data_IF_912473331560
#
_entry.id   IF_912473331560
#
_cell.length_a   1.000
_cell.length_b   1.000
_cell.length_c   1.000
_cell.angle_alpha   90.00
_cell.angle_beta   90.00
_cell.angle_gamma   90.00
#
_symmetry.space_group_name_H-M   'P 1'
#
loop_
_entity.id
_entity.type
_entity.pdbx_description
1 polymer ?
#
# COMPACT_ATOMS: atom_id res chain seq x y z
N UNK A 1 25.90 -35.84 10.72
CA UNK A 1 24.60 -34.85 10.36
C UNK A 1 23.69 -35.30 9.31
N UNK A 2 24.22 -36.42 8.40
CA UNK A 2 23.66 -36.91 7.38
C UNK A 2 22.56 -37.85 7.87
N UNK A 3 22.65 -38.58 9.31
CA UNK A 3 21.81 -39.22 9.58
C UNK A 3 20.81 -38.52 10.31
N UNK A 4 20.53 -37.59 10.71
CA UNK A 4 19.68 -36.58 10.82
C UNK A 4 19.20 -35.72 10.12
N UNK A 5 19.28 -35.60 8.68
CA UNK A 5 18.80 -34.92 7.21
C UNK A 5 18.98 -33.47 7.90
N UNK A 6 19.92 -33.02 8.59
CA UNK A 6 20.25 -31.64 8.65
C UNK A 6 21.32 -31.55 7.64
N UNK A 7 21.22 -30.46 6.94
CA UNK A 7 21.73 -29.09 6.00
C UNK A 7 22.70 -29.09 6.23
N UNK A 8 24.35 -29.60 6.69
CA UNK A 8 25.55 -28.68 7.09
C UNK A 8 26.26 -28.37 5.59
N UNK A 9 26.98 -27.36 5.84
CA UNK A 9 27.89 -26.76 4.62
C UNK A 9 29.03 -26.98 5.44
N UNK A 10 30.58 -26.98 4.90
CA UNK A 10 31.83 -26.88 5.08
C UNK A 10 32.45 -25.92 4.64
N UNK A 11 32.88 -25.08 5.11
CA UNK A 11 34.20 -23.84 4.49
C UNK A 11 35.26 -23.93 5.18
N UNK A 12 36.10 -23.32 4.50
CA UNK A 12 37.15 -23.40 4.59
C UNK A 12 37.93 -21.98 5.15
N UNK A 13 38.51 -22.08 6.36
CA UNK A 13 38.52 -20.28 6.82
C UNK A 13 39.84 -21.05 7.60
N UNK A 14 40.74 -19.81 6.87
CA UNK A 14 42.22 -19.67 7.47
C UNK A 14 43.10 -20.76 8.00
N UNK A 15 43.01 -21.63 6.57
CA UNK A 15 43.00 -22.94 6.97
C UNK A 15 42.94 -24.32 7.30
N UNK A 16 42.04 -23.51 8.00
CA UNK A 16 40.67 -24.73 8.77
C UNK A 16 39.32 -24.65 8.02
N UNK A 17 38.76 -25.93 8.36
CA UNK A 17 37.58 -26.46 7.84
C UNK A 17 36.69 -26.45 9.16
N UNK A 18 35.15 -25.42 8.70
CA UNK A 18 34.22 -25.19 9.49
C UNK A 18 33.10 -25.86 9.11
N UNK A 19 32.38 -26.45 9.81
CA UNK A 19 31.13 -26.93 9.26
C UNK A 19 29.99 -25.41 10.07
N UNK A 20 29.29 -25.34 9.28
CA UNK A 20 28.43 -24.41 9.61
C UNK A 20 26.73 -24.97 8.86
N UNK A 21 25.94 -24.63 10.06
CA UNK A 21 24.68 -24.13 9.11
C UNK A 21 23.87 -23.21 9.22
N UNK A 22 22.78 -23.08 7.62
CA UNK A 22 22.27 -22.22 7.31
C UNK A 22 20.51 -21.79 7.32
N UNK A 23 20.37 -21.06 7.83
CA UNK A 23 18.89 -21.19 8.10
C UNK A 23 18.39 -21.82 10.00
N UNK A 24 17.19 -21.02 9.86
CA UNK A 24 16.75 -21.07 11.21
C UNK A 24 16.36 -23.10 11.78
N UNK A 25 15.22 -23.73 10.80
CA UNK A 25 15.39 -24.71 10.93
C UNK A 25 16.34 -26.04 11.13
N UNK A 26 17.85 -26.22 10.58
CA UNK A 26 18.84 -26.37 10.81
C UNK A 26 19.42 -26.41 12.16
N UNK A 27 19.40 -24.90 12.84
CA UNK A 27 20.00 -24.83 13.60
C UNK A 27 18.89 -25.14 15.30
N UNK A 28 17.88 -25.16 14.94
CA UNK A 28 16.69 -25.54 15.98
C UNK A 28 16.77 -26.92 16.33
N UNK A 29 17.01 -27.76 14.70
CA UNK A 29 16.91 -29.32 15.13
C UNK A 29 18.63 -29.82 15.80
N UNK A 30 19.03 -28.74 15.13
CA UNK A 30 20.90 -29.14 15.53
C UNK A 30 20.52 -29.20 17.21
N UNK A 31 20.56 -28.07 17.80
CA UNK A 31 19.99 -27.38 19.00
C UNK A 31 19.20 -28.14 20.06
N UNK A 32 18.28 -28.58 19.46
CA UNK A 32 17.47 -29.93 20.10
C UNK A 32 18.15 -31.46 20.35
N UNK A 33 18.65 -31.57 18.79
CA UNK A 33 19.62 -32.72 19.00
C UNK A 33 20.63 -32.97 20.30
N UNK A 34 21.06 -31.39 20.53
CA UNK A 34 22.73 -31.68 21.32
C UNK A 34 22.24 -31.24 22.86
N UNK A 35 20.46 -31.43 22.89
CA UNK A 35 19.95 -30.95 24.53
C UNK A 35 20.35 -29.25 25.09
N UNK A 36 20.92 -28.48 23.67
CA UNK A 36 21.18 -27.37 24.25
C UNK A 36 20.22 -26.70 24.03
N UNK A 37 18.81 -27.07 24.99
CA UNK A 37 17.31 -26.21 25.48
C UNK A 37 17.19 -24.40 25.77
N UNK A 38 17.98 -24.10 26.17
CA UNK A 38 18.50 -22.57 26.47
C UNK A 38 18.96 -22.15 25.54
N UNK A 39 19.65 -22.60 24.86
CA UNK A 39 20.31 -21.98 23.12
C UNK A 39 18.83 -22.31 22.51
N UNK A 40 18.04 -23.31 22.21
CA UNK A 40 16.98 -23.59 21.32
C UNK A 40 16.06 -22.46 21.60
N UNK A 41 15.37 -22.44 22.99
CA UNK A 41 14.21 -21.14 23.35
C UNK A 41 15.03 -19.65 23.00
N UNK A 42 15.92 -19.30 23.65
CA UNK A 42 16.58 -18.33 22.62
C UNK A 42 16.53 -17.82 21.07
N UNK A 43 16.82 -18.62 20.20
CA UNK A 43 17.00 -18.96 18.79
C UNK A 43 15.52 -18.79 18.86
N UNK A 44 14.53 -19.44 19.19
CA UNK A 44 12.95 -19.59 18.93
C UNK A 44 12.23 -18.27 19.39
N UNK A 45 12.72 -17.55 20.56
CA UNK A 45 12.10 -16.21 20.84
C UNK A 45 12.73 -15.22 19.63
N UNK A 46 13.85 -14.87 19.57
CA UNK A 46 14.66 -14.04 18.26
C UNK A 46 13.98 -14.29 16.86
N UNK A 47 13.53 -15.70 16.43
CA UNK A 47 12.38 -15.70 15.14
C UNK A 47 10.90 -14.96 15.57
N UNK A 48 11.07 -14.94 16.59
CA UNK A 48 9.24 -14.80 16.65
C UNK A 48 9.32 -13.11 16.59
N UNK A 49 10.15 -12.68 17.28
CA UNK A 49 10.53 -11.12 17.18
C UNK A 49 10.70 -11.08 15.97
N UNK A 50 11.46 -10.96 15.21
CA UNK A 50 12.00 -11.00 13.96
C UNK A 50 10.58 -11.20 13.11
N UNK A 51 10.09 -12.39 13.42
CA UNK A 51 8.51 -12.35 12.50
C UNK A 51 8.01 -11.02 12.55
N UNK A 52 7.65 -10.68 14.36
CA UNK A 52 6.38 -10.28 14.11
C UNK A 52 7.10 -8.43 13.98
N UNK A 53 8.13 -8.59 13.71
CA UNK A 53 8.64 -6.85 13.44
C UNK A 53 8.87 -7.03 11.71
N UNK A 54 8.87 -8.18 11.33
CA UNK A 54 8.80 -8.00 9.69
C UNK A 54 7.07 -8.08 9.58
N UNK A 55 6.08 -8.19 9.99
CA UNK A 55 4.81 -8.31 10.14
C UNK A 55 4.49 -6.88 9.81
N UNK A 56 4.86 -6.35 11.28
CA UNK A 56 4.93 -4.95 11.38
C UNK A 56 4.73 -3.93 10.29
N UNK A 57 5.72 -4.50 10.14
CA UNK A 57 6.85 -3.13 9.30
C UNK A 57 6.13 -3.62 7.32
N UNK A 58 5.51 -4.81 7.44
CA UNK A 58 4.92 -4.68 5.69
C UNK A 58 3.87 -4.45 6.41
N UNK A 59 2.86 -3.91 7.68
CA UNK A 59 1.23 -3.58 7.67
C UNK A 59 1.64 -1.95 7.54
N UNK A 60 2.58 -1.73 7.93
CA UNK A 60 3.15 -0.14 8.19
C UNK A 60 3.15 0.40 6.56
N UNK A 61 3.88 -0.45 6.07
CA UNK A 61 4.64 -0.31 4.70
C UNK A 61 3.74 -0.29 3.14
N UNK A 62 2.64 -0.96 3.66
CA UNK A 62 1.29 -1.47 3.00
C UNK A 62 0.50 0.42 3.19
N UNK A 63 0.06 -0.06 4.80
CA UNK A 63 -1.10 1.62 4.76
C UNK A 63 -0.28 2.74 4.46
N UNK A 64 1.32 3.19 4.46
CA UNK A 64 2.29 4.48 3.90
C UNK A 64 1.78 4.31 2.25
N UNK A 65 1.94 3.07 1.52
CA UNK A 65 1.64 3.28 0.33
C UNK A 65 -0.01 3.21 0.23
N UNK A 66 -0.77 2.81 0.65
CA UNK A 66 -2.11 3.14 0.41
C UNK A 66 -2.36 4.38 0.06
N UNK A 67 -2.11 4.87 1.82
CA UNK A 67 -2.21 6.22 1.91
C UNK A 67 -1.59 7.79 0.38
N UNK A 68 -0.36 7.55 0.09
CA UNK A 68 0.14 7.66 -1.12
C UNK A 68 -0.88 7.99 -2.29
N UNK A 69 -0.77 6.46 -2.69
CA UNK A 69 -2.12 6.94 -3.67
C UNK A 69 -3.32 7.10 -3.30
N UNK A 70 -4.14 7.31 -2.53
CA UNK A 70 -4.74 8.03 -1.92
C UNK A 70 -5.23 9.53 -2.54
N UNK A 71 -3.62 10.41 -1.81
CA UNK A 71 -3.18 11.84 -1.99
C UNK A 71 -3.10 11.81 -3.05
N UNK A 72 -2.25 11.08 -3.82
CA UNK A 72 -1.96 10.90 -5.60
C UNK A 72 -3.33 11.15 -6.13
N UNK A 73 -4.08 10.38 -6.16
CA UNK A 73 -5.16 10.42 -7.18
C UNK A 73 -6.22 11.99 -6.27
N UNK A 74 -6.32 11.95 -5.25
CA UNK A 74 -6.83 13.16 -4.71
C UNK A 74 -6.34 14.57 -5.51
N UNK A 75 -5.14 14.56 -4.97
CA UNK A 75 -4.67 15.53 -6.08
C UNK A 75 -4.69 15.59 -7.95
N UNK A 76 -4.86 15.13 -8.55
CA UNK A 76 -5.71 14.98 -9.95
C UNK A 76 -6.71 14.99 -9.98
N UNK A 77 -7.58 14.54 -9.06
CA UNK A 77 -8.87 14.64 -9.21
C UNK A 77 -9.24 16.63 -8.74
N UNK A 78 -8.88 16.69 -7.91
CA UNK A 78 -8.64 18.02 -7.84
C UNK A 78 -8.13 18.78 -8.77
N UNK A 79 -6.74 18.93 -9.45
CA UNK A 79 -6.65 19.36 -10.76
C UNK A 79 -7.72 19.34 -11.83
N UNK A 80 -8.28 18.38 -12.02
CA UNK A 80 -9.58 18.02 -13.02
C UNK A 80 -10.57 19.31 -12.58
N UNK A 81 -11.21 19.00 -11.74
CA UNK A 81 -12.20 19.49 -11.09
C UNK A 81 -11.59 21.60 -11.16
N UNK A 82 -10.42 21.72 -10.64
CA UNK A 82 -10.23 23.05 -11.25
C UNK A 82 -10.15 23.28 -12.56
N UNK A 83 -9.35 23.06 -13.50
CA UNK A 83 -9.67 22.82 -15.10
C UNK A 83 -11.26 22.63 -15.56
N UNK A 84 -12.26 21.92 -15.02
CA UNK A 84 -13.18 22.35 -15.27
C UNK A 84 -14.42 23.12 -14.70
N UNK A 85 -13.99 23.76 -13.48
CA UNK A 85 -14.03 24.94 -12.89
C UNK A 85 -13.80 26.89 -14.00
N UNK A 86 -12.32 26.46 -14.16
CA UNK A 86 -12.28 27.55 -14.74
C UNK A 86 -12.40 27.49 -16.21
N UNK A 87 -12.36 26.58 -16.88
CA UNK A 87 -12.95 26.66 -18.39
C UNK A 87 -14.49 26.68 -18.45
N UNK A 88 -15.60 25.68 -17.89
CA UNK A 88 -16.79 26.19 -17.89
C UNK A 88 -18.12 26.44 -16.35
N UNK A 89 -17.12 26.71 -15.60
CA UNK A 89 -18.41 26.85 -14.42
C UNK A 89 -18.77 25.57 -13.46
N UNK A 90 -18.57 25.22 -12.25
CA UNK A 90 -19.52 23.92 -11.89
C UNK A 90 -21.15 24.13 -12.11
N UNK A 91 -21.61 25.29 -12.32
CA UNK A 91 -23.19 25.31 -12.13
C UNK A 91 -23.40 24.73 -13.62
N UNK A 92 -22.41 24.62 -14.83
CA UNK A 92 -22.91 24.44 -16.07
C UNK A 92 -22.84 22.10 -15.92
N UNK A 93 -22.09 21.76 -15.08
CA UNK A 93 -21.59 20.44 -14.56
C UNK A 93 -23.33 19.41 -14.21
N UNK A 94 -23.52 18.57 -14.41
CA UNK A 94 -24.62 17.94 -14.10
C UNK A 94 -24.43 17.78 -12.41
N UNK A 95 -25.83 18.21 -12.11
CA UNK A 95 -25.73 18.17 -10.15
C UNK A 95 -25.25 17.28 -9.82
N UNK A 96 -25.25 16.06 -9.88
CA UNK A 96 -24.55 14.87 -9.60
C UNK A 96 -22.90 15.19 -8.73
N UNK A 97 -22.07 15.52 -10.42
CA UNK A 97 -20.98 15.51 -10.46
C UNK A 97 -20.58 17.07 -9.65
N UNK A 98 -21.18 18.24 -10.30
CA UNK A 98 -20.88 19.24 -9.05
C UNK A 98 -20.49 18.83 -7.75
N UNK A 99 -22.05 18.60 -6.93
CA UNK A 99 -21.71 17.86 -5.79
C UNK A 99 -20.56 17.34 -5.43
N UNK A 100 -20.32 16.33 -5.68
CA UNK A 100 -19.17 15.82 -5.68
C UNK A 100 -17.86 16.51 -5.92
N UNK A 101 -17.61 17.58 -7.09
CA UNK A 101 -16.25 18.36 -7.05
C UNK A 101 -16.31 19.42 -5.56
N UNK A 102 -17.64 19.86 -5.21
CA UNK A 102 -17.42 20.83 -4.42
C UNK A 102 -17.10 20.14 -3.24
N UNK A 103 -17.56 18.70 -2.73
CA UNK A 103 -17.21 17.74 -1.34
C UNK A 103 -15.58 17.27 -1.63
N UNK A 104 -15.16 17.05 -2.94
CA UNK A 104 -13.99 16.74 -2.83
C UNK A 104 -12.88 17.85 -3.11
N UNK A 105 -13.53 18.85 -3.44
CA UNK A 105 -12.74 20.63 -2.65
C UNK A 105 -12.74 20.98 -1.43
N UNK A 106 -14.03 20.88 -0.92
CA UNK A 106 -14.00 20.91 0.43
C UNK A 106 -12.84 19.65 1.38
N UNK A 107 -13.19 18.65 0.59
CA UNK A 107 -12.49 17.53 1.91
C UNK A 107 -11.12 17.05 0.98
N UNK A 108 -9.91 17.76 0.70
CA UNK A 108 -9.05 17.47 -0.21
C UNK A 108 -8.10 15.70 0.32
N UNK A 109 -8.08 15.86 1.44
CA UNK A 109 -7.72 14.22 2.18
C UNK A 109 -8.64 13.13 2.10
N UNK A 110 -9.70 13.63 1.87
CA UNK A 110 -10.56 11.89 1.76
C UNK A 110 -10.57 11.06 1.10
N UNK A 111 -10.81 9.77 1.14
CA UNK A 111 -10.86 8.80 0.34
C UNK A 111 -12.23 8.74 -0.02
N UNK A 112 -12.40 8.34 -1.23
CA UNK A 112 -13.39 7.70 -1.90
C UNK A 112 -14.83 7.29 -1.13
N UNK A 113 -14.60 6.70 -0.19
CA UNK A 113 -15.18 6.06 0.84
C UNK A 113 -15.84 6.89 1.50
N UNK A 114 -14.97 7.74 2.38
CA UNK A 114 -15.39 9.23 3.14
C UNK A 114 -15.79 9.85 2.12
N UNK A 115 -16.08 10.44 0.95
CA UNK A 115 -16.56 11.22 0.17
C UNK A 115 -17.98 11.11 -0.15
N UNK A 116 -18.08 9.44 -0.25
CA UNK A 116 -19.28 8.99 0.25
C UNK A 116 -20.14 8.90 1.03
N UNK A 117 -19.93 8.67 1.95
CA UNK A 117 -20.13 8.74 3.27
C UNK A 117 -20.24 10.26 3.30
N UNK A 118 -19.52 11.57 3.24
CA UNK A 118 -20.72 13.16 3.31
C UNK A 118 -21.22 13.49 2.18
N UNK A 119 -21.75 12.60 1.29
CA UNK A 119 -22.73 12.77 0.39
C UNK A 119 -23.89 12.82 1.07
N UNK A 120 -24.74 13.68 0.36
CA UNK A 120 -26.47 13.36 0.41
C UNK A 120 -27.37 13.25 -0.74
N UNK A 121 -27.95 12.25 -0.77
CA UNK A 121 -28.07 10.83 0.13
C UNK A 121 -26.73 10.23 -0.09
N UNK A 122 -26.13 9.33 1.21
CA UNK A 122 -24.89 8.90 1.17
C UNK A 122 -24.65 7.76 0.01
N UNK A 123 -23.42 7.68 -0.15
CA UNK A 123 -23.25 7.07 -1.99
C UNK A 123 -22.41 6.24 -1.24
N UNK A 124 -22.21 4.88 -2.35
CA UNK A 124 -21.32 3.59 -2.19
C UNK A 124 -19.77 4.25 -2.89
N UNK A 125 -18.67 3.67 -2.51
CA UNK A 125 -17.64 3.79 -2.91
C UNK A 125 -17.41 3.92 -4.83
N UNK A 126 -17.90 3.01 -4.86
CA UNK A 126 -18.44 2.68 -6.28
C UNK A 126 -19.27 3.78 -7.01
N UNK A 127 -20.08 4.37 -6.35
CA UNK A 127 -20.78 5.02 -6.99
C UNK A 127 -20.00 6.49 -7.43
N UNK A 128 -19.05 6.82 -6.24
CA UNK A 128 -18.20 7.88 -5.87
C UNK A 128 -17.19 7.74 -6.97
N UNK A 129 -16.58 6.48 -7.05
CA UNK A 129 -15.50 6.56 -8.45
C UNK A 129 -16.18 6.35 -10.04
N UNK A 130 -17.16 6.30 -10.26
CA UNK A 130 -17.64 6.62 -11.45
C UNK A 130 -17.72 7.67 -11.77
N UNK A 131 -18.72 8.51 -10.49
CA UNK A 131 -18.76 10.05 -10.43
C UNK A 131 -17.41 10.86 -10.47
N UNK A 132 -16.05 10.34 -9.83
CA UNK A 132 -15.03 11.24 -10.42
C UNK A 132 -14.07 10.49 -11.65
N UNK A 133 -14.42 9.62 -11.99
CA UNK A 133 -14.26 8.89 -13.26
C UNK A 133 -14.86 9.58 -14.61
N UNK A 134 -15.63 9.96 -14.28
CA UNK A 134 -16.76 11.41 -15.16
C UNK A 134 -16.29 12.80 -15.54
N UNK A 135 -15.71 13.15 -14.14
CA UNK A 135 -15.29 14.38 -14.09
C UNK A 135 -13.87 14.21 -14.75
N UNK A 136 -13.04 13.31 -14.16
CA UNK A 136 -11.69 13.37 -15.29
C UNK A 136 -11.75 13.01 -17.01
N UNK A 137 -12.83 12.50 -17.16
CA UNK A 137 -13.42 12.85 -18.70
C UNK A 137 -13.37 13.70 -19.14
N UNK A 138 -14.10 14.64 -18.44
CA UNK A 138 -14.94 15.63 -18.79
C UNK A 138 -14.03 16.81 -18.79
N UNK A 139 -12.93 16.75 -17.84
CA UNK A 139 -11.54 17.77 -17.96
C UNK A 139 -10.76 17.63 -19.29
N UNK A 140 -10.48 16.48 -19.30
CA UNK A 140 -9.97 15.59 -20.85
C UNK A 140 -10.31 15.98 -21.33
N UNK A 141 -11.20 16.31 -22.34
CA UNK A 141 -12.08 16.23 -22.93
C UNK A 141 -12.37 17.86 -23.38
N UNK A 142 -12.60 18.72 -22.01
CA UNK A 142 -12.25 19.98 -22.24
C UNK A 142 -10.96 20.94 -22.94
N UNK A 143 -9.69 20.51 -21.85
CA UNK A 143 -8.43 20.55 -22.46
C UNK A 143 -8.36 20.65 -23.66
N UNK A 144 -8.66 19.02 -24.43
CA UNK A 144 -8.84 18.59 -25.74
C UNK A 144 -9.53 19.63 -26.76
N UNK A 145 -10.53 20.18 -26.28
CA UNK A 145 -11.05 21.46 -27.34
C UNK A 145 -10.63 22.70 -26.86
N UNK A 146 -9.94 23.10 -26.34
CA UNK A 146 -9.25 24.43 -26.27
C UNK A 146 -8.15 24.00 -27.07
N UNK A 147 -7.40 22.96 -27.18
CA UNK A 147 -5.94 22.78 -28.00
C UNK A 147 -6.22 22.91 -29.29
N UNK A 148 -7.45 22.60 -30.22
CA UNK A 148 -7.72 22.50 -31.05
C UNK A 148 -8.51 23.72 -32.02
N UNK A 149 -8.94 24.74 -31.23
CA UNK A 149 -9.21 26.05 -31.75
C UNK A 149 -8.11 27.24 -31.50
N UNK A 150 -6.93 26.88 -31.47
CA UNK A 150 -5.24 27.76 -31.75
C UNK A 150 -4.70 27.28 -33.37
#
# INVERSE_FOLDING_TARGET
MARFEIPARVARRRGTFAVYLKGAEPIVTFLALVGAHRALLRTEDVRIIKSMRNDVNRLVNAEIANQQKTAEAALTQIEAINALVDARGLDNLPPALAELAELRLANPEASLRELGELADPPLTKSAVYHRVRRIEELAAETLSGISNDE
#
